data_IF_310925991897
#
_entry.id   IF_310925991897
#
_cell.length_a   1.000
_cell.length_b   1.000
_cell.length_c   1.000
_cell.angle_alpha   90.00
_cell.angle_beta   90.00
_cell.angle_gamma   90.00
#
_symmetry.space_group_name_H-M   'P 1'
#
loop_
_entity.id
_entity.type
_entity.pdbx_description
1 polymer ?
#
# COMPACT_ATOMS: atom_id res chain seq x y z
N UNK A 1 -12.30 -14.32 4.70
CA UNK A 1 -11.11 -15.37 5.82
C UNK A 1 -10.27 -14.75 5.83
N UNK A 2 -9.36 -14.30 4.57
CA UNK A 2 -7.96 -13.61 4.38
C UNK A 2 -8.24 -12.44 5.19
N UNK A 3 -8.83 -11.75 4.87
CA UNK A 3 -8.59 -9.57 5.79
C UNK A 3 -8.89 -9.69 6.91
N UNK A 4 -9.81 -10.77 7.56
CA UNK A 4 -9.49 -10.84 9.22
C UNK A 4 -8.51 -11.44 9.92
N UNK A 5 -7.54 -12.40 8.98
CA UNK A 5 -6.62 -13.04 9.10
C UNK A 5 -5.16 -11.63 9.45
N UNK A 6 -5.08 -11.18 8.42
CA UNK A 6 -4.60 -9.47 8.06
C UNK A 6 -4.57 -8.81 8.63
N UNK A 7 -5.74 -8.42 9.07
CA UNK A 7 -6.51 -7.30 10.66
C UNK A 7 -5.87 -7.94 11.57
N UNK A 8 -5.97 -8.96 12.33
CA UNK A 8 -5.01 -9.29 13.68
C UNK A 8 -3.73 -9.66 13.23
N UNK A 9 -3.08 -9.49 12.29
CA UNK A 9 -1.65 -9.40 12.29
C UNK A 9 -1.27 -8.51 12.27
N UNK A 10 -1.73 -7.14 11.77
CA UNK A 10 -1.51 -5.97 12.00
C UNK A 10 -0.75 -4.98 10.88
N UNK A 11 -0.43 -4.20 11.53
CA UNK A 11 -0.01 -3.07 10.22
C UNK A 11 1.56 -3.58 9.59
N UNK A 12 2.55 -4.39 10.38
CA UNK A 12 3.78 -4.84 10.56
C UNK A 12 3.88 -5.59 9.09
N UNK A 13 2.92 -6.90 9.41
CA UNK A 13 3.00 -7.77 7.97
C UNK A 13 2.06 -7.24 6.45
N UNK A 14 0.89 -6.72 6.75
CA UNK A 14 0.78 -5.91 5.74
C UNK A 14 1.48 -4.87 4.97
N UNK A 15 2.29 -4.08 5.35
CA UNK A 15 3.29 -3.18 5.38
C UNK A 15 4.91 -3.88 4.31
N UNK A 16 5.10 -5.24 5.11
CA UNK A 16 5.89 -6.36 4.42
C UNK A 16 5.46 -6.78 3.54
N UNK A 17 4.25 -7.22 3.33
CA UNK A 17 3.98 -7.86 2.12
C UNK A 17 3.27 -6.84 1.04
N UNK A 18 3.46 -5.67 1.08
CA UNK A 18 3.35 -4.90 0.12
C UNK A 18 4.80 -4.40 -0.21
N UNK A 19 6.04 -4.34 0.67
CA UNK A 19 7.49 -4.33 0.27
C UNK A 19 7.70 -5.36 -0.63
N UNK A 20 7.39 -6.53 -0.24
CA UNK A 20 7.63 -7.86 -0.94
C UNK A 20 7.01 -8.26 -2.47
N UNK A 21 5.62 -7.67 -2.38
CA UNK A 21 5.28 -7.20 -4.08
C UNK A 21 5.74 -6.72 -4.66
N UNK A 22 6.54 -5.03 -4.18
CA UNK A 22 7.54 -4.38 -4.83
C UNK A 22 8.86 -4.77 -5.29
N UNK A 23 9.31 -6.05 -4.52
CA UNK A 23 10.61 -6.69 -4.92
C UNK A 23 10.72 -7.74 -5.79
N UNK A 24 9.47 -8.49 -5.98
CA UNK A 24 8.91 -9.74 -7.18
C UNK A 24 8.51 -8.43 -8.13
N UNK A 25 7.99 -7.41 -8.47
CA UNK A 25 7.32 -6.91 -9.62
C UNK A 25 8.74 -6.13 -9.54
N UNK A 26 9.73 -6.72 -10.30
CA UNK A 26 11.27 -6.47 -11.04
C UNK A 26 11.01 -5.06 -11.73
N UNK A 27 9.79 -5.42 -12.67
CA UNK A 27 9.44 -4.46 -13.68
C UNK A 27 8.67 -3.20 -13.36
N UNK A 28 8.53 -2.91 -11.72
CA UNK A 28 7.26 -1.83 -11.61
C UNK A 28 6.12 -1.96 -12.54
N UNK A 29 5.80 -2.86 -12.76
CA UNK A 29 4.38 -3.07 -13.78
C UNK A 29 3.11 -2.70 -12.80
N UNK A 30 3.37 -2.94 -11.77
CA UNK A 30 2.05 -2.70 -10.88
C UNK A 30 1.34 -4.19 -10.70
N UNK A 31 1.67 -5.64 -11.40
CA UNK A 31 0.70 -6.48 -11.65
C UNK A 31 1.87 -7.34 -10.91
N UNK A 32 1.20 -8.71 -10.72
CA UNK A 32 1.90 -9.95 -10.26
C UNK A 32 1.31 -11.44 -10.97
N UNK A 33 1.88 -12.17 -10.78
CA UNK A 33 1.45 -13.66 -11.54
C UNK A 33 0.99 -14.62 -10.40
N UNK A 34 0.01 -15.44 -10.79
CA UNK A 34 -0.40 -16.08 -9.82
C UNK A 34 0.62 -16.32 -8.81
N UNK A 35 1.97 -17.33 -9.56
CA UNK A 35 2.78 -18.08 -8.41
C UNK A 35 3.39 -17.32 -7.74
N UNK A 36 3.73 -16.09 -8.19
CA UNK A 36 4.22 -14.86 -7.11
C UNK A 36 3.44 -14.68 -6.23
N UNK A 37 2.36 -14.12 -6.42
CA UNK A 37 1.16 -13.99 -5.40
C UNK A 37 0.81 -14.92 -4.18
N UNK A 38 1.00 -16.55 -4.52
CA UNK A 38 0.77 -17.28 -3.90
C UNK A 38 2.30 -17.31 -3.21
N UNK A 39 3.34 -17.57 -3.71
CA UNK A 39 4.55 -17.61 -2.98
C UNK A 39 4.62 -16.76 -1.42
N UNK A 40 4.45 -15.18 -2.32
CA UNK A 40 4.23 -13.94 -0.92
C UNK A 40 3.27 -14.61 -0.08
N UNK A 41 2.20 -15.24 -0.14
CA UNK A 41 1.29 -15.68 0.44
C UNK A 41 2.18 -16.26 1.56
N UNK A 42 2.39 -17.80 1.23
CA UNK A 42 3.57 -18.58 2.10
C UNK A 42 4.77 -18.01 2.70
N UNK A 43 5.21 -16.95 1.82
CA UNK A 43 6.55 -16.38 3.10
C UNK A 43 6.10 -15.37 4.19
N UNK A 44 5.06 -14.85 3.88
CA UNK A 44 4.24 -14.41 5.43
C UNK A 44 3.32 -14.80 5.66
N UNK A 45 3.63 -16.33 6.06
CA UNK A 45 2.72 -17.68 6.57
C UNK A 45 1.21 -17.45 6.89
N UNK A 46 0.86 -16.76 5.81
CA UNK A 46 -0.66 -16.57 5.37
C UNK A 46 -0.88 -17.89 4.96
N UNK A 47 -1.27 -19.03 5.13
CA UNK A 47 -1.91 -20.48 4.99
C UNK A 47 -2.89 -20.26 4.59
N UNK A 48 -3.61 -20.05 3.14
CA UNK A 48 -5.15 -20.37 2.66
C UNK A 48 -5.15 -21.78 2.26
N UNK A 49 -6.41 -22.45 2.28
CA UNK A 49 -6.92 -23.80 1.79
C UNK A 49 -6.78 -23.08 -0.30
N UNK A 50 -6.38 -24.07 -0.76
CA UNK A 50 -6.22 -24.27 -2.31
C UNK A 50 -7.36 -23.30 -2.39
N UNK A 51 -8.64 -24.27 -2.70
CA UNK A 51 -10.07 -23.59 -2.95
C UNK A 51 -10.90 -22.15 -2.40
N UNK A 52 -10.08 -21.81 -1.55
CA UNK A 52 -10.90 -20.11 -0.72
C UNK A 52 -9.58 -19.18 -1.57
N UNK A 53 -8.13 -20.12 -2.08
CA UNK A 53 -7.24 -19.02 -3.15
C UNK A 53 -7.93 -18.97 -4.59
N UNK A 54 -8.41 -20.18 -4.68
CA UNK A 54 -9.21 -19.78 -6.80
C UNK A 54 -10.04 -19.12 -6.33
N UNK A 55 -10.94 -18.93 -5.23
CA UNK A 55 -11.89 -18.24 -5.11
C UNK A 55 -11.44 -16.38 -4.89
N UNK A 56 -10.54 -16.60 -4.56
CA UNK A 56 -9.85 -14.84 -4.09
C UNK A 56 -9.06 -15.03 -5.76
N UNK A 57 -8.61 -15.28 -5.91
CA UNK A 57 -7.58 -15.16 -7.52
C UNK A 57 -8.97 -14.59 -8.07
N UNK A 58 -10.02 -15.27 -8.52
CA UNK A 58 -11.46 -15.43 -9.60
C UNK A 58 -11.91 -14.04 -9.17
N UNK A 59 -11.98 -13.35 -7.86
CA UNK A 59 -12.24 -11.89 -7.83
C UNK A 59 -11.65 -11.12 -8.24
N UNK A 60 -10.03 -11.44 -8.00
CA UNK A 60 -8.67 -10.41 -8.11
C UNK A 60 -8.09 -10.32 -9.44
N UNK A 61 -8.74 -11.09 -10.49
CA UNK A 61 -8.35 -11.16 -11.98
C UNK A 61 -9.66 -11.27 -12.82
N UNK A 62 -10.15 -10.25 -12.48
CA UNK A 62 -11.59 -9.62 -13.47
C UNK A 62 -11.28 -9.92 -14.72
N UNK A 63 -9.78 -9.42 -15.20
CA UNK A 63 -9.66 -9.76 -16.58
C UNK A 63 -8.87 -10.83 -17.38
N UNK A 64 -9.27 -11.64 -16.60
CA UNK A 64 -8.71 -13.06 -17.03
C UNK A 64 -7.32 -13.01 -17.61
N UNK A 65 -6.25 -11.94 -17.23
CA UNK A 65 -4.88 -11.49 -17.42
C UNK A 65 -3.54 -12.32 -17.37
N UNK A 66 -4.09 -13.54 -16.26
CA UNK A 66 -3.34 -14.75 -15.47
C UNK A 66 -2.62 -13.66 -14.55
N UNK A 67 -3.25 -12.15 -13.96
CA UNK A 67 -2.36 -11.30 -13.41
C UNK A 67 -3.14 -10.44 -12.81
N UNK A 68 -2.62 -9.94 -11.36
CA UNK A 68 -3.78 -8.89 -10.39
C UNK A 68 -2.43 -7.99 -9.83
N UNK A 69 -2.96 -6.86 -10.25
CA UNK A 69 -3.21 -5.81 -9.53
C UNK A 69 -2.92 -5.78 -8.33
N UNK A 70 -1.48 -6.09 -7.63
CA UNK A 70 -1.37 -6.26 -5.97
C UNK A 70 -1.70 -4.55 -5.58
N UNK A 71 -1.34 -3.20 -6.18
CA UNK A 71 -2.12 -2.05 -5.42
C UNK A 71 -3.50 -1.85 -4.80
N UNK A 72 -4.43 -2.65 -6.10
CA UNK A 72 -5.90 -2.43 -5.37
C UNK A 72 -6.05 -3.91 -4.45
N UNK A 73 -5.19 -5.06 -4.49
CA UNK A 73 -5.05 -5.64 -3.06
C UNK A 73 -4.76 -5.40 -2.34
N UNK A 74 -3.48 -4.48 -1.80
CA UNK A 74 -3.04 -4.04 -0.73
C UNK A 74 -4.16 -3.18 -0.08
N UNK A 75 -4.94 -2.23 -1.01
CA UNK A 75 -5.78 -1.02 -0.75
C UNK A 75 -7.28 -1.85 -0.29
N UNK A 76 -7.30 -2.33 -0.77
CA UNK A 76 -8.56 -3.58 0.13
C UNK A 76 -8.00 -3.81 1.32
N UNK A 77 -7.59 -4.60 1.36
CA UNK A 77 -6.48 -5.13 2.70
C UNK A 77 -6.60 -3.85 3.90
N UNK A 78 -6.22 -2.93 3.23
CA UNK A 78 -5.69 -2.15 4.61
C UNK A 78 -6.91 -1.15 4.23
N UNK A 79 -7.74 -1.09 3.49
CA UNK A 79 -9.09 0.10 3.77
C UNK A 79 -9.17 1.25 4.32
N UNK A 80 -10.24 1.74 4.38
CA UNK A 80 -10.22 3.35 4.50
C UNK A 80 -8.85 3.13 6.16
N UNK A 81 -8.12 4.86 5.66
CA UNK A 81 -7.51 5.56 6.63
C UNK A 81 -8.46 5.62 7.98
N UNK A 82 -8.10 5.47 9.58
CA UNK A 82 -8.93 5.75 10.39
C UNK A 82 -8.86 7.59 11.15
N UNK A 83 -9.76 8.33 11.25
CA UNK A 83 -9.84 9.30 11.48
C UNK A 83 -8.91 10.94 12.37
N UNK A 84 -8.54 9.30 13.01
CA UNK A 84 -7.09 10.16 13.76
C UNK A 84 -5.70 10.04 12.80
N UNK A 85 -5.38 9.24 11.95
CA UNK A 85 -4.62 9.55 10.83
C UNK A 85 -4.78 10.16 9.81
N UNK A 86 -6.25 10.52 9.55
CA UNK A 86 -6.70 11.20 8.18
C UNK A 86 -6.45 12.39 9.19
N UNK A 87 -6.85 12.83 10.08
CA UNK A 87 -6.49 14.11 10.97
C UNK A 87 -5.21 14.93 10.73
N UNK A 88 -4.21 13.36 11.29
CA UNK A 88 -2.74 13.97 10.97
C UNK A 88 -2.33 14.53 9.52
N UNK A 89 -2.75 13.52 8.76
CA UNK A 89 -2.60 13.85 7.16
C UNK A 89 -3.24 15.44 6.48
N UNK A 90 -4.37 15.33 7.25
CA UNK A 90 -4.60 17.22 6.80
C UNK A 90 -4.08 17.84 7.26
N UNK A 91 -3.49 18.02 8.99
CA UNK A 91 -2.59 18.56 9.46
C UNK A 91 -1.29 18.68 8.66
N UNK A 92 -0.56 18.25 8.20
CA UNK A 92 0.62 17.58 7.07
C UNK A 92 0.49 18.69 5.85
N UNK A 93 -0.78 18.07 5.32
CA UNK A 93 -1.16 18.84 3.86
C UNK A 93 -1.22 20.15 3.91
N UNK A 94 -1.91 20.73 5.43
CA UNK A 94 -1.61 22.05 5.94
C UNK A 94 -1.18 22.88 6.01
N UNK A 95 0.14 21.98 6.79
CA UNK A 95 1.47 22.69 7.29
C UNK A 95 1.90 22.79 5.92
N UNK A 96 2.22 21.72 4.80
CA UNK A 96 2.80 21.74 3.15
C UNK A 96 2.02 22.91 2.21
N UNK A 97 1.02 22.98 2.56
CA UNK A 97 0.41 24.37 2.04
C UNK A 97 0.77 25.70 2.45
N UNK A 98 0.95 25.48 3.72
CA UNK A 98 1.67 26.65 4.56
C UNK A 98 3.23 27.15 3.65
N UNK A 99 4.11 25.85 3.65
CA UNK A 99 5.81 26.21 2.67
C UNK A 99 5.14 26.25 1.51
N UNK A 100 4.45 25.49 0.52
CA UNK A 100 4.27 25.88 -0.57
C UNK A 100 3.34 27.12 -0.70
N UNK A 101 3.90 28.73 -0.42
CA UNK A 101 3.45 29.42 -0.32
C UNK A 101 2.87 29.66 -2.12
N UNK A 102 3.57 29.43 -3.11
CA UNK A 102 3.63 29.32 -4.75
C UNK A 102 2.34 28.41 -5.16
N UNK A 103 2.00 27.64 -4.31
CA UNK A 103 1.06 26.71 -4.90
C UNK A 103 2.15 25.56 -5.59
N UNK A 104 3.07 25.46 -6.18
CA UNK A 104 3.89 24.82 -7.29
C UNK A 104 3.96 23.07 -7.24
N UNK A 105 3.39 22.70 -5.78
CA UNK A 105 3.10 21.16 -5.75
C UNK A 105 4.53 21.00 -5.17
N UNK A 106 5.78 21.79 -4.76
CA UNK A 106 7.19 21.41 -4.87
C UNK A 106 7.76 22.75 -3.92
N UNK A 107 8.04 22.37 -2.81
CA UNK A 107 8.97 23.03 -1.90
C UNK A 107 10.05 23.09 -2.12
N UNK A 108 10.90 23.97 -2.79
CA UNK A 108 12.09 24.20 -2.91
C UNK A 108 13.05 24.63 -1.47
N UNK A 109 13.86 24.12 -1.39
CA UNK A 109 15.05 24.26 0.09
C UNK A 109 15.31 25.67 0.36
N UNK A 110 14.93 26.49 -0.81
CA UNK A 110 15.12 27.86 -0.27
C UNK A 110 14.07 28.13 1.07
N UNK A 111 12.57 27.91 0.93
CA UNK A 111 11.22 28.09 0.84
C UNK A 111 11.21 27.28 2.55
N UNK A 112 11.51 26.39 2.90
CA UNK A 112 11.90 25.46 3.81
C UNK A 112 13.06 26.57 4.95
N UNK A 113 14.16 27.18 4.40
CA UNK A 113 14.90 27.79 5.52
C UNK A 113 14.50 29.10 5.60
N UNK A 114 13.33 29.56 4.94
CA UNK A 114 12.56 31.22 5.02
C UNK A 114 11.93 31.07 6.37
N UNK A 115 11.55 29.46 6.46
CA UNK A 115 10.04 29.05 7.51
C UNK A 115 11.06 28.62 8.98
N UNK A 116 12.13 27.66 8.22
CA UNK A 116 12.51 26.77 9.33
C UNK A 116 14.28 27.62 10.11
N UNK A 117 14.15 28.34 11.26
CA UNK A 117 15.25 28.83 12.01
C UNK A 117 15.92 27.65 12.52
N UNK A 118 16.96 26.60 12.05
CA UNK A 118 17.62 25.79 12.44
C UNK A 118 18.99 26.23 13.92
N UNK A 119 18.58 26.85 14.91
CA UNK A 119 19.68 26.92 16.04
C UNK A 119 20.25 25.69 16.00
#
# INVERSE_FOLDING_TARGET
ILRKTLSKRGVRVITGLGKYFRNVDKTRSGFLSRADFKEALKVFHLEIPEGDFESLWLVLDDSKSDKVEYGEFIRAVFGEMNEYRKAFVRKVSFAYMKLDFNKTGSVPMVDISKCYCAK
#
